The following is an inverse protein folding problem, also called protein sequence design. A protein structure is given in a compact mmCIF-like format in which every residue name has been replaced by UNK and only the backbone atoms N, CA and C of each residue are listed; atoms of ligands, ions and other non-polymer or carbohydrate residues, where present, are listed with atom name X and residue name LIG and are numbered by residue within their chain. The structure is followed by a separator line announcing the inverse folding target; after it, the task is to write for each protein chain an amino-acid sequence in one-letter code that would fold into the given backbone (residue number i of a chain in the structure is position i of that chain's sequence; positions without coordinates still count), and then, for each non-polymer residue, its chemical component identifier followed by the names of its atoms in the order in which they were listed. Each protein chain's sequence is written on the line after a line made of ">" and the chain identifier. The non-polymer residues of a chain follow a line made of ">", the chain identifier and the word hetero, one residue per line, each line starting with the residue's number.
data_IF_597614634631
#
_entry.id   IF_597614634631
#
_cell.length_a   1.000
_cell.length_b   1.000
_cell.length_c   1.000
_cell.angle_alpha   90.00
_cell.angle_beta   90.00
_cell.angle_gamma   90.00
#
_symmetry.space_group_name_H-M   'P 1'
#
loop_
_entity.id
_entity.type
_entity.pdbx_description
1 polymer ?
#
# COMPACT_ATOMS: atom_id res chain seq x y z
N UNK A 1 -47.91 -15.75 -26.78
CA UNK A 1 -47.14 -16.45 -25.15
C UNK A 1 -45.86 -16.24 -25.93
N UNK A 2 -44.24 -15.22 -25.66
CA UNK A 2 -43.66 -15.73 -25.58
C UNK A 2 -42.49 -15.95 -24.15
N UNK A 3 -41.95 -16.88 -23.81
CA UNK A 3 -41.71 -16.93 -22.50
C UNK A 3 -40.08 -16.05 -22.93
N UNK A 4 -40.03 -15.27 -21.41
CA UNK A 4 -38.35 -14.40 -21.03
C UNK A 4 -37.47 -15.57 -20.76
N UNK A 5 -36.89 -15.81 -21.14
CA UNK A 5 -35.62 -16.58 -20.78
C UNK A 5 -34.84 -15.71 -19.96
N UNK A 6 -34.82 -16.21 -18.50
CA UNK A 6 -34.33 -15.68 -17.69
C UNK A 6 -33.19 -16.65 -17.61
N UNK A 7 -32.02 -15.86 -18.18
CA UNK A 7 -30.04 -16.26 -17.50
C UNK A 7 -30.23 -16.17 -16.08
N UNK A 8 -30.29 -17.28 -15.78
CA UNK A 8 -29.68 -17.19 -14.29
C UNK A 8 -28.16 -17.40 -14.31
N UNK A 9 -27.69 -16.15 -13.47
CA UNK A 9 -26.66 -15.54 -13.02
C UNK A 9 -26.04 -16.55 -12.00
N UNK A 10 -24.63 -17.29 -12.16
CA UNK A 10 -24.03 -18.34 -11.81
C UNK A 10 -23.95 -17.67 -10.13
N UNK A 11 -24.59 -18.23 -9.48
CA UNK A 11 -24.30 -18.76 -7.98
C UNK A 11 -23.44 -19.44 -7.63
N UNK A 12 -22.18 -18.21 -6.70
CA UNK A 12 -20.78 -18.87 -6.35
C UNK A 12 -19.19 -18.21 -6.46
N UNK A 13 -19.50 -17.62 -7.34
CA UNK A 13 -18.26 -16.72 -7.80
C UNK A 13 -18.04 -16.19 -5.93
N UNK A 14 -16.78 -17.02 -5.19
CA UNK A 14 -16.76 -15.62 -4.25
C UNK A 14 -16.23 -14.73 -4.99
N UNK A 15 -15.91 -13.65 -4.69
CA UNK A 15 -14.89 -12.25 -4.65
C UNK A 15 -13.49 -13.42 -4.81
N UNK A 16 -13.15 -12.43 -5.64
CA UNK A 16 -11.34 -12.41 -5.41
C UNK A 16 -11.47 -11.51 -4.43
N UNK A 17 -10.28 -12.39 -2.81
CA UNK A 17 -10.08 -11.79 -1.77
C UNK A 17 -9.19 -10.15 -1.74
N UNK A 18 -8.21 -10.31 -3.06
CA UNK A 18 -7.73 -8.91 -3.08
C UNK A 18 -9.15 -8.26 -3.83
N UNK A 19 -9.88 -8.35 -4.48
CA UNK A 19 -11.13 -7.22 -4.09
C UNK A 19 -12.01 -7.29 -3.07
N UNK A 20 -11.90 -7.89 -2.03
CA UNK A 20 -12.42 -7.45 -0.78
C UNK A 20 -11.64 -6.71 -0.27
N UNK A 21 -10.25 -6.77 -0.19
CA UNK A 21 -9.43 -5.72 0.61
C UNK A 21 -9.78 -4.41 -0.13
N UNK A 22 -9.24 -4.26 -1.59
CA UNK A 22 -10.04 -2.87 -2.54
C UNK A 22 -10.82 -2.75 -1.83
N UNK A 23 -12.03 -3.10 -1.77
CA UNK A 23 -13.58 -2.69 -0.89
C UNK A 23 -13.16 -1.63 0.40
N UNK A 24 -12.10 -2.98 1.13
CA UNK A 24 -12.39 -2.23 2.40
C UNK A 24 -11.28 -0.82 2.21
N UNK A 25 -10.19 -0.89 2.13
CA UNK A 25 -9.29 0.18 1.33
C UNK A 25 -9.99 1.52 0.78
N UNK A 26 -10.95 1.12 -0.18
CA UNK A 26 -11.86 1.94 -0.72
C UNK A 26 -13.06 2.72 0.36
N UNK A 27 -13.23 2.34 1.32
CA UNK A 27 -14.20 2.64 2.18
C UNK A 27 -13.58 3.49 3.31
N UNK A 28 -12.34 3.01 3.37
CA UNK A 28 -11.09 3.59 4.55
C UNK A 28 -10.91 4.90 3.65
N UNK A 29 -10.70 5.07 2.29
CA UNK A 29 -10.27 6.32 2.05
C UNK A 29 -11.14 7.09 1.90
N UNK A 30 -12.35 6.89 1.68
CA UNK A 30 -13.67 8.24 2.19
C UNK A 30 -13.79 8.87 3.11
N UNK A 31 -13.04 8.21 4.41
CA UNK A 31 -12.93 8.75 5.73
C UNK A 31 -11.78 9.61 5.61
N UNK A 32 -10.51 9.53 4.86
CA UNK A 32 -9.24 10.28 5.24
C UNK A 32 -9.09 11.23 4.00
N UNK A 33 -10.10 11.64 2.68
CA UNK A 33 -9.56 11.94 1.71
C UNK A 33 -9.63 13.63 1.36
N UNK A 34 -10.65 14.34 2.29
CA UNK A 34 -11.28 15.39 1.86
C UNK A 34 -9.81 16.51 2.99
N UNK A 35 -8.79 16.08 3.31
CA UNK A 35 -7.48 17.08 4.09
C UNK A 35 -6.82 17.55 2.82
N UNK A 36 -6.40 18.63 2.31
CA UNK A 36 -5.11 19.34 1.69
C UNK A 36 -4.05 19.52 2.41
N UNK A 37 -3.11 18.29 2.82
CA UNK A 37 -2.01 17.99 3.28
C UNK A 37 -0.85 17.79 2.68
N UNK A 38 -0.05 18.63 3.01
CA UNK A 38 1.43 18.08 1.61
C UNK A 38 1.81 16.69 2.14
N UNK A 39 2.32 16.19 1.25
CA UNK A 39 2.93 14.79 1.70
C UNK A 39 4.24 14.59 2.38
N UNK A 40 4.96 15.72 3.18
CA UNK A 40 6.17 15.48 3.67
C UNK A 40 6.49 17.04 4.03
N UNK A 41 6.96 17.32 5.66
CA UNK A 41 8.18 18.09 5.73
C UNK A 41 6.71 19.46 6.47
N UNK A 42 5.25 19.64 6.24
CA UNK A 42 4.37 20.42 6.88
C UNK A 42 5.11 22.16 7.18
N UNK A 43 5.56 22.32 8.06
CA UNK A 43 5.67 23.99 8.37
C UNK A 43 7.63 23.87 7.83
N UNK A 44 8.44 21.99 7.46
CA UNK A 44 9.76 22.34 7.31
C UNK A 44 9.98 21.63 6.09
N UNK A 45 9.46 21.50 4.75
CA UNK A 45 9.83 20.78 3.56
C UNK A 45 10.98 19.50 3.45
N UNK A 46 12.05 20.54 3.04
CA UNK A 46 13.36 20.61 2.88
C UNK A 46 13.92 19.71 4.08
N UNK A 47 13.65 19.98 5.21
CA UNK A 47 14.44 18.87 6.39
C UNK A 47 13.51 17.67 6.69
N UNK A 48 12.37 17.53 6.41
CA UNK A 48 11.43 16.74 6.62
C UNK A 48 11.73 15.57 5.54
N UNK A 49 12.15 16.22 4.19
CA UNK A 49 12.45 15.12 2.81
C UNK A 49 13.69 14.80 3.27
N UNK A 50 14.53 15.67 3.67
CA UNK A 50 15.66 14.96 4.17
C UNK A 50 16.22 14.09 5.47
N UNK A 51 15.20 14.49 6.25
CA UNK A 51 14.92 13.22 7.15
C UNK A 51 14.75 11.95 6.68
N UNK A 52 13.63 11.81 5.67
CA UNK A 52 13.12 10.85 5.38
C UNK A 52 13.92 9.83 4.56
N UNK A 53 14.07 10.98 3.60
CA UNK A 53 16.11 10.06 2.95
C UNK A 53 16.58 9.24 3.76
N UNK A 54 17.16 9.52 4.63
CA UNK A 54 18.05 8.99 6.24
C UNK A 54 17.23 7.70 6.67
N UNK A 55 15.79 7.87 7.04
CA UNK A 55 15.04 6.85 7.24
C UNK A 55 14.63 5.68 6.13
N UNK A 56 14.72 6.05 4.80
CA UNK A 56 14.44 4.92 3.93
C UNK A 56 15.95 4.40 3.67
N UNK A 57 17.10 4.95 3.81
CA UNK A 57 18.50 4.27 3.58
C UNK A 57 18.73 3.43 4.95
N UNK A 58 18.51 3.85 5.91
CA UNK A 58 18.07 2.72 7.39
C UNK A 58 17.89 1.60 6.84
N UNK A 59 15.92 1.77 6.47
CA UNK A 59 15.50 0.87 6.46
C UNK A 59 15.44 -0.01 5.23
N UNK A 60 15.95 -0.03 4.00
CA UNK A 60 16.24 -0.59 2.64
C UNK A 60 17.85 -1.04 2.91
N UNK A 61 18.32 -0.88 4.41
CA UNK A 61 19.84 -1.22 4.77
C UNK A 61 19.68 -2.74 5.63
N UNK A 62 18.37 -2.47 6.42
CA UNK A 62 18.00 -3.62 7.41
C UNK A 62 17.12 -4.62 6.36
N UNK A 63 16.12 -4.28 5.69
CA UNK A 63 15.53 -5.23 4.67
C UNK A 63 16.53 -6.22 3.92
N UNK A 64 17.56 -5.65 2.84
CA UNK A 64 18.82 -6.38 2.15
C UNK A 64 19.58 -7.14 3.77
N UNK A 65 19.56 -6.40 4.48
CA UNK A 65 20.33 -7.79 5.54
C UNK A 65 19.40 -8.69 5.61
N UNK A 66 18.20 -8.67 6.17
CA UNK A 66 17.44 -9.36 6.12
C UNK A 66 16.94 -10.56 5.44
N UNK A 67 16.73 -9.62 4.50
CA UNK A 67 16.86 -11.11 2.69
C UNK A 67 18.22 -11.72 2.62
N UNK A 68 19.37 -11.12 2.96
CA UNK A 68 20.56 -12.23 3.33
C UNK A 68 20.55 -12.71 4.40
N UNK A 69 20.27 -12.72 5.14
CA UNK A 69 19.55 -13.71 6.47
C UNK A 69 18.34 -14.56 6.07
N UNK A 70 17.93 -14.62 5.13
CA UNK A 70 16.85 -15.16 4.46
C UNK A 70 15.35 -15.50 5.79
N UNK A 71 15.30 -14.31 6.03
CA UNK A 71 14.23 -13.91 7.42
C UNK A 71 13.70 -12.39 6.59
N UNK A 72 13.01 -12.17 5.76
CA UNK A 72 11.96 -11.46 5.47
C UNK A 72 11.10 -10.62 5.98
N UNK A 73 10.88 -9.53 5.90
CA UNK A 73 9.36 -8.96 7.21
C UNK A 73 9.30 -8.09 6.39
N UNK A 74 7.73 -8.06 5.89
CA UNK A 74 7.01 -6.63 5.97
C UNK A 74 7.09 -5.48 5.98
N UNK A 75 7.19 -5.05 7.64
CA UNK A 75 7.97 -4.05 8.46
C UNK A 75 8.79 -3.02 7.76
N UNK A 76 9.94 -4.11 7.49
CA UNK A 76 11.17 -3.33 6.23
C UNK A 76 10.78 -2.56 5.30
N UNK A 77 10.32 -3.61 4.48
CA UNK A 77 9.82 -3.44 2.87
C UNK A 77 8.81 -1.94 2.74
N UNK A 78 7.73 -2.14 4.01
CA UNK A 78 6.85 -0.83 4.30
C UNK A 78 7.57 0.28 4.87
N UNK A 79 7.87 0.48 5.33
CA UNK A 79 8.83 1.45 6.37
C UNK A 79 9.60 2.32 4.95
N UNK A 80 10.82 1.28 3.94
CA UNK A 80 11.56 1.33 3.13
C UNK A 80 10.91 2.49 2.28
N UNK A 81 9.90 2.36 1.73
CA UNK A 81 8.62 2.22 0.52
C UNK A 81 8.11 3.44 1.13
N UNK A 82 7.91 3.89 2.29
CA UNK A 82 7.29 4.74 3.07
C UNK A 82 7.71 6.05 2.70
N UNK A 83 9.45 5.73 3.93
CA UNK A 83 10.19 6.98 3.47
C UNK A 83 10.78 7.29 2.31
N UNK A 84 10.61 6.03 1.63
CA UNK A 84 11.56 6.83 0.19
C UNK A 84 10.30 7.75 -0.65
N UNK A 85 8.87 7.40 -0.39
CA UNK A 85 8.18 7.90 -1.24
C UNK A 85 7.76 9.68 -1.12
N UNK A 86 7.86 10.06 0.59
CA UNK A 86 8.34 10.89 1.50
C UNK A 86 9.45 11.49 1.23
N UNK A 87 10.92 11.50 0.81
CA UNK A 87 12.33 11.43 0.62
C UNK A 87 11.77 12.50 -0.72
N UNK A 88 10.77 11.72 -1.85
CA UNK A 88 11.13 12.12 -3.05
C UNK A 88 10.92 13.59 -3.29
N UNK A 89 11.27 14.17 -4.16
CA UNK A 89 11.14 15.70 -4.95
C UNK A 89 10.53 15.65 -6.17
N UNK A 90 10.15 14.71 -6.78
CA UNK A 90 9.19 14.64 -8.06
C UNK A 90 8.07 14.47 -7.40
N UNK A 91 6.94 15.14 -7.84
CA UNK A 91 5.54 14.43 -7.53
C UNK A 91 4.71 13.06 -8.07
N UNK A 92 5.24 13.05 -9.44
CA UNK A 92 4.88 11.63 -9.86
C UNK A 92 5.59 10.44 -9.27
N UNK A 93 7.24 10.64 -9.34
CA UNK A 93 7.49 9.70 -8.56
C UNK A 93 7.16 9.52 -7.00
N UNK A 94 6.90 10.58 -6.34
CA UNK A 94 6.05 10.42 -4.91
C UNK A 94 4.78 9.89 -5.03
N UNK A 95 4.02 9.63 -6.24
CA UNK A 95 2.90 9.57 -6.35
C UNK A 95 2.92 8.03 -6.63
N UNK A 96 3.89 7.41 -7.51
CA UNK A 96 3.78 5.86 -7.77
C UNK A 96 4.55 5.04 -6.95
N UNK A 97 5.75 5.91 -5.96
CA UNK A 97 6.12 5.31 -4.56
C UNK A 97 4.83 5.28 -3.76
N UNK A 98 4.01 6.12 -3.33
CA UNK A 98 2.75 5.60 -2.73
C UNK A 98 1.64 4.61 -3.25
N UNK A 99 1.69 4.48 -4.61
CA UNK A 99 0.77 3.53 -4.99
C UNK A 99 1.53 1.84 -5.05
N UNK A 100 2.96 1.90 -5.18
CA UNK A 100 3.53 1.21 -4.28
C UNK A 100 3.56 0.99 -2.86
N UNK A 101 3.52 1.54 -2.24
CA UNK A 101 3.34 1.17 -0.75
C UNK A 101 1.91 0.61 -0.34
N UNK A 102 0.87 1.22 -1.29
CA UNK A 102 -0.18 0.53 -1.12
C UNK A 102 -0.61 -0.64 -1.61
N UNK A 103 0.50 -1.23 -2.63
CA UNK A 103 0.42 -2.47 -3.27
C UNK A 103 1.10 -3.43 -2.19
N UNK A 104 2.11 -2.75 -1.49
CA UNK A 104 2.78 -3.79 -0.55
C UNK A 104 1.73 -3.74 0.86
N UNK A 105 1.45 -3.36 0.88
CA UNK A 105 0.46 -3.19 2.06
C UNK A 105 -0.22 -4.03 2.27
N UNK A 106 -1.82 -4.08 0.61
CA UNK A 106 -2.34 -5.27 0.24
C UNK A 106 -2.12 -6.62 0.20
N UNK A 107 -0.52 -7.05 -0.07
CA UNK A 107 -0.10 -7.91 0.06
C UNK A 107 0.06 -8.50 1.06
N UNK A 108 0.58 -7.50 2.25
CA UNK A 108 1.17 -7.98 3.84
C UNK A 108 -0.71 -8.34 3.99
N UNK A 109 -1.55 -7.71 3.98
CA UNK A 109 -3.13 -8.34 4.49
C UNK A 109 -3.52 -9.84 4.10
N UNK A 110 -3.53 -9.61 2.43
CA UNK A 110 -3.35 -11.17 2.21
C UNK A 110 -2.35 -12.05 2.42
N UNK A 111 -0.97 -12.16 2.75
CA UNK A 111 -0.17 -12.98 3.63
C UNK A 111 -1.17 -13.24 5.04
N UNK A 112 -1.46 -11.66 5.99
CA UNK A 112 -2.25 -12.29 7.47
C UNK A 112 -3.58 -12.83 7.52
N UNK A 113 -4.58 -12.65 6.15
CA UNK A 113 -5.38 -13.66 5.69
C UNK A 113 -5.04 -14.77 5.22
N UNK A 114 -4.26 -15.59 4.67
CA UNK A 114 -3.57 -16.53 4.14
C UNK A 114 -3.06 -17.85 5.58
N UNK A 115 -2.41 -16.79 6.70
CA UNK A 115 -2.28 -17.26 7.71
C UNK A 115 -3.22 -17.70 8.83
N UNK A 116 -4.36 -17.02 8.51
CA UNK A 116 -5.65 -17.04 9.38
C UNK A 116 -6.35 -18.08 9.25
N UNK A 117 -6.28 -18.71 7.62
CA UNK A 117 -7.38 -19.70 7.02
C UNK A 117 -6.64 -21.34 7.45
#
# INVERSE_FOLDING_TARGET
>A
MTEGKTTRRPAGRRPDPATAIFTEVRAARKLLGDKPMPLAGGQRPTKGRAHHQREANRWRSIETSRQLASTPGWDSTLLAACFEAFAEQDTQHSRDGLVRLAALAIAAVETIDREAA
#
